data_IF_961631762398
#
_entry.id   IF_961631762398
#
_cell.length_a   1.000
_cell.length_b   1.000
_cell.length_c   1.000
_cell.angle_alpha   90.00
_cell.angle_beta   90.00
_cell.angle_gamma   90.00
#
_symmetry.space_group_name_H-M   'P 1'
#
loop_
_entity.id
_entity.type
_entity.pdbx_description
1 polymer ?
#
# COMPACT_ATOMS: atom_id res chain seq x y z
N UNK A 1 -15.69 -3.60 -51.46
CA UNK A 1 -14.65 -4.37 -51.41
C UNK A 1 -14.17 -4.74 -49.94
N UNK A 2 -14.76 -6.02 -50.53
CA UNK A 2 -14.68 -7.25 -49.01
C UNK A 2 -13.70 -7.87 -48.97
N UNK A 3 -12.44 -8.81 -48.15
CA UNK A 3 -11.87 -9.48 -47.85
C UNK A 3 -12.31 -10.67 -47.33
N UNK A 4 -12.32 -11.64 -47.76
CA UNK A 4 -12.78 -12.93 -47.40
C UNK A 4 -11.94 -13.42 -46.31
N UNK A 5 -13.43 -14.40 -45.23
CA UNK A 5 -12.81 -15.50 -44.51
C UNK A 5 -12.30 -16.56 -44.69
N UNK A 6 -11.01 -16.67 -44.47
CA UNK A 6 -10.83 -18.25 -44.43
C UNK A 6 -11.04 -19.26 -43.54
N UNK A 7 -11.41 -21.21 -43.53
CA UNK A 7 -11.58 -21.27 -42.51
C UNK A 7 -10.66 -22.10 -41.64
N UNK A 8 -10.48 -22.19 -40.67
CA UNK A 8 -9.70 -23.36 -39.68
C UNK A 8 -10.26 -24.50 -39.71
N UNK A 9 -9.77 -25.89 -40.04
CA UNK A 9 -10.17 -27.12 -40.24
C UNK A 9 -8.50 -27.81 -40.40
N UNK A 10 -8.08 -28.23 -39.47
CA UNK A 10 -7.55 -29.78 -39.57
C UNK A 10 -6.36 -29.37 -38.35
N UNK A 11 -6.96 -30.05 -37.38
CA UNK A 11 -5.52 -31.12 -36.24
C UNK A 11 -6.27 -31.79 -35.02
N UNK A 12 -7.25 -32.57 -35.42
CA UNK A 12 -7.19 -34.09 -34.59
C UNK A 12 -7.51 -34.98 -35.38
N UNK A 13 -6.15 -36.40 -34.81
CA UNK A 13 -5.78 -37.23 -34.59
C UNK A 13 -4.37 -37.68 -34.66
N UNK A 14 -3.77 -37.92 -33.45
CA UNK A 14 -3.23 -38.98 -33.11
C UNK A 14 -2.79 -39.39 -32.07
N UNK A 15 -3.70 -40.74 -30.84
CA UNK A 15 -3.68 -41.04 -29.96
C UNK A 15 -4.18 -41.96 -30.09
N UNK A 16 -3.54 -42.87 -30.27
CA UNK A 16 -4.25 -44.70 -29.62
C UNK A 16 -3.33 -46.07 -30.14
N UNK A 17 -2.85 -46.81 -29.01
CA UNK A 17 -2.09 -48.41 -29.16
C UNK A 17 -0.70 -47.65 -28.91
N UNK A 18 -0.12 -48.27 -27.70
CA UNK A 18 0.08 -50.16 -27.54
C UNK A 18 0.01 -50.50 -26.32
N UNK A 19 -1.16 -51.20 -25.46
CA UNK A 19 -1.06 -52.53 -24.65
C UNK A 19 -0.28 -53.92 -25.42
N UNK A 20 1.14 -54.36 -24.50
CA UNK A 20 0.99 -55.65 -24.78
C UNK A 20 2.02 -56.24 -23.69
N UNK A 21 1.20 -57.39 -23.42
CA UNK A 21 1.80 -58.08 -22.13
C UNK A 21 2.82 -59.02 -22.37
N UNK A 22 4.12 -59.20 -21.62
CA UNK A 22 4.55 -60.24 -21.76
C UNK A 22 4.53 -61.21 -20.28
N UNK A 23 3.87 -62.24 -20.30
CA UNK A 23 4.07 -63.43 -18.93
C UNK A 23 4.53 -64.16 -19.04
N UNK A 24 6.04 -64.46 -18.28
CA UNK A 24 6.67 -65.97 -18.19
C UNK A 24 7.56 -65.81 -17.10
N UNK A 25 6.58 -67.23 -16.42
CA UNK A 25 7.39 -68.01 -15.24
C UNK A 25 8.63 -68.64 -15.91
N UNK A 26 9.06 -68.65 -14.91
CA UNK A 26 10.04 -70.44 -14.74
C UNK A 26 10.63 -70.27 -13.15
N UNK A 27 9.97 -71.25 -12.77
CA UNK A 27 10.30 -71.49 -10.64
C UNK A 27 11.75 -72.25 -10.81
N UNK A 28 12.59 -71.87 -9.83
CA UNK A 28 14.34 -72.73 -9.45
C UNK A 28 13.89 -73.28 -8.16
N UNK A 29 14.45 -74.08 -7.73
CA UNK A 29 14.47 -75.03 -6.77
C UNK A 29 15.15 -74.38 -5.23
N UNK A 30 14.07 -74.85 -4.03
CA UNK A 30 14.77 -74.61 -2.48
C UNK A 30 16.36 -74.71 -2.59
N UNK A 31 16.94 -73.94 -1.73
CA UNK A 31 18.64 -74.81 -1.25
C UNK A 31 17.91 -74.63 0.10
N UNK A 32 18.67 -75.50 0.92
CA UNK A 32 19.33 -76.07 2.29
C UNK A 32 19.80 -74.55 2.79
N UNK A 33 19.67 -74.71 4.30
CA UNK A 33 20.24 -73.30 5.31
C UNK A 33 21.67 -73.95 5.40
N UNK A 34 22.67 -72.79 5.68
CA UNK A 34 24.04 -73.62 5.67
C UNK A 34 24.07 -73.29 7.12
N UNK A 35 24.92 -74.28 8.31
CA UNK A 35 25.22 -74.04 9.51
C UNK A 35 25.74 -72.95 10.13
N UNK A 36 25.43 -72.58 11.49
CA UNK A 36 25.86 -71.20 11.96
C UNK A 36 27.24 -71.62 12.47
N UNK A 37 28.24 -71.00 11.97
CA UNK A 37 29.56 -69.93 12.43
C UNK A 37 29.59 -69.58 13.96
N UNK A 38 30.51 -69.55 14.70
CA UNK A 38 30.61 -69.28 15.59
C UNK A 38 30.76 -67.56 16.08
N UNK A 39 29.95 -66.99 17.28
CA UNK A 39 29.96 -65.51 17.17
C UNK A 39 31.32 -64.75 17.50
N UNK A 40 31.22 -63.74 16.90
CA UNK A 40 32.47 -62.75 17.09
C UNK A 40 31.59 -61.61 18.33
N UNK A 41 32.76 -61.22 19.45
CA UNK A 41 32.78 -60.57 19.91
C UNK A 41 31.72 -58.97 19.80
N UNK A 42 31.06 -58.86 20.27
CA UNK A 42 30.29 -57.60 19.88
C UNK A 42 31.53 -56.25 19.97
N UNK A 43 31.46 -55.38 18.80
CA UNK A 43 31.81 -54.39 19.15
C UNK A 43 31.51 -53.29 20.13
N UNK A 44 32.19 -52.30 20.27
CA UNK A 44 31.49 -51.36 21.35
C UNK A 44 30.27 -50.79 20.63
N UNK A 45 29.13 -50.21 21.49
CA UNK A 45 27.93 -49.16 21.15
C UNK A 45 28.65 -48.36 20.78
N UNK A 46 28.13 -47.77 19.27
CA UNK A 46 28.56 -46.39 18.20
C UNK A 46 27.97 -45.28 19.65
N UNK A 47 28.09 -44.49 19.81
CA UNK A 47 27.83 -43.13 20.17
C UNK A 47 26.82 -42.91 19.36
N UNK A 48 25.56 -42.10 19.75
CA UNK A 48 23.91 -41.84 19.30
C UNK A 48 25.08 -40.17 18.09
N UNK A 49 24.47 -40.99 17.15
CA UNK A 49 25.15 -39.50 16.21
C UNK A 49 24.28 -38.55 16.24
N UNK A 50 25.05 -37.38 16.47
CA UNK A 50 24.48 -36.17 16.40
C UNK A 50 23.81 -36.16 16.05
N UNK A 51 22.44 -35.49 16.37
CA UNK A 51 21.22 -35.89 15.15
C UNK A 51 21.40 -34.90 14.31
N UNK A 52 20.80 -35.20 13.23
CA UNK A 52 20.80 -34.58 11.55
C UNK A 52 20.20 -33.38 12.15
N UNK A 53 20.72 -32.03 11.73
CA UNK A 53 20.20 -31.04 11.86
C UNK A 53 18.47 -30.92 10.99
N UNK A 54 17.33 -31.02 11.78
CA UNK A 54 16.37 -30.71 10.92
C UNK A 54 16.79 -29.70 9.49
N UNK A 55 16.05 -30.20 8.58
CA UNK A 55 16.05 -29.05 7.35
C UNK A 55 15.43 -27.89 7.79
N UNK A 56 15.97 -26.85 7.12
CA UNK A 56 15.25 -25.59 7.42
C UNK A 56 13.98 -24.99 6.99
N UNK A 57 12.89 -24.99 7.56
CA UNK A 57 11.76 -24.64 6.87
C UNK A 57 11.35 -23.19 5.78
N UNK A 58 11.12 -23.90 4.44
CA UNK A 58 11.12 -22.87 3.61
C UNK A 58 9.46 -21.84 3.55
N UNK A 59 9.83 -20.33 3.82
CA UNK A 59 8.41 -19.90 3.31
C UNK A 59 8.82 -19.18 2.23
N UNK A 60 7.79 -18.88 1.53
CA UNK A 60 7.99 -17.76 0.22
C UNK A 60 7.21 -16.32 0.84
N UNK A 61 7.68 -15.40 0.90
CA UNK A 61 7.78 -14.17 0.83
C UNK A 61 7.42 -13.30 -0.43
N UNK A 62 6.25 -12.79 -0.74
CA UNK A 62 5.38 -12.41 -2.25
C UNK A 62 5.25 -10.82 -1.48
N UNK A 63 5.97 -10.20 -2.36
CA UNK A 63 5.90 -8.33 -2.07
C UNK A 63 5.95 -8.05 -4.33
N UNK A 64 5.39 -6.60 -3.93
CA UNK A 64 5.79 -5.88 -5.28
C UNK A 64 7.19 -5.37 -5.44
N UNK A 65 7.56 -4.87 -6.44
CA UNK A 65 9.24 -4.54 -6.91
C UNK A 65 8.89 -3.23 -6.63
N UNK A 66 9.77 -3.36 -5.36
CA UNK A 66 10.19 -1.94 -4.55
C UNK A 66 10.92 -1.93 -3.51
N UNK A 67 12.10 -1.59 -4.10
CA UNK A 67 13.27 -1.64 -2.72
C UNK A 67 13.93 -3.55 -2.64
N UNK A 68 13.78 -4.15 -3.81
CA UNK A 68 14.03 -5.31 -3.52
C UNK A 68 15.39 -5.80 -2.75
N UNK A 69 16.85 -4.97 -2.93
CA UNK A 69 17.79 -5.21 -2.94
C UNK A 69 17.86 -4.70 -1.34
N UNK A 70 16.82 -3.91 -0.62
CA UNK A 70 16.85 -3.92 0.75
C UNK A 70 15.79 -5.05 1.23
N UNK A 71 15.40 -5.49 0.55
CA UNK A 71 14.09 -6.39 1.02
C UNK A 71 15.10 -7.89 0.97
N UNK A 72 15.98 -7.99 0.18
CA UNK A 72 16.73 -9.08 0.10
C UNK A 72 17.81 -8.95 1.17
N UNK A 73 18.53 -7.94 1.25
CA UNK A 73 19.65 -7.48 2.49
C UNK A 73 18.59 -7.88 4.03
N UNK A 74 17.37 -7.25 4.40
CA UNK A 74 16.79 -7.75 5.07
C UNK A 74 16.71 -8.99 5.64
N UNK A 75 16.53 -9.54 4.37
CA UNK A 75 16.20 -11.20 4.61
C UNK A 75 17.52 -12.16 5.17
N UNK A 76 18.84 -11.86 4.41
CA UNK A 76 19.80 -12.41 4.61
C UNK A 76 20.05 -11.99 6.10
N UNK A 77 20.07 -10.75 6.74
CA UNK A 77 20.08 -10.59 8.28
C UNK A 77 19.08 -11.59 9.07
N UNK A 78 17.89 -11.55 9.09
CA UNK A 78 16.75 -12.47 9.29
C UNK A 78 17.57 -13.94 9.81
N UNK A 79 18.15 -14.31 8.52
CA UNK A 79 18.35 -15.75 8.39
C UNK A 79 19.77 -16.11 8.64
N UNK A 80 20.53 -14.89 9.37
CA UNK A 80 21.65 -15.43 10.22
C UNK A 80 21.28 -15.63 11.47
N UNK A 81 20.42 -14.99 11.60
CA UNK A 81 20.04 -14.94 12.85
C UNK A 81 18.99 -15.93 13.73
N UNK A 82 18.06 -16.47 12.21
CA UNK A 82 17.11 -17.62 12.22
C UNK A 82 17.98 -18.60 11.51
N UNK A 83 18.70 -19.70 11.86
CA UNK A 83 19.20 -20.55 10.15
C UNK A 83 17.98 -21.06 9.83
N UNK A 84 16.90 -21.79 11.12
CA UNK A 84 16.10 -22.77 10.88
C UNK A 84 15.08 -22.39 9.70
N UNK A 85 15.06 -21.10 9.40
CA UNK A 85 14.10 -20.31 8.69
C UNK A 85 14.79 -19.82 7.32
N UNK A 86 14.08 -20.24 5.93
CA UNK A 86 14.69 -20.18 5.15
C UNK A 86 13.27 -19.19 4.22
N UNK A 87 13.87 -18.08 3.89
CA UNK A 87 13.00 -16.92 3.46
C UNK A 87 13.18 -17.14 1.36
N UNK A 88 12.52 -17.34 1.14
CA UNK A 88 12.26 -17.02 -0.47
C UNK A 88 11.22 -15.95 -1.33
N UNK A 89 12.14 -14.90 -1.16
CA UNK A 89 11.21 -13.86 -2.38
C UNK A 89 10.57 -13.56 -3.64
N UNK A 90 9.50 -13.50 -3.47
CA UNK A 90 9.40 -13.72 -4.84
C UNK A 90 8.40 -11.99 -4.96
N UNK A 91 8.38 -11.58 -6.56
CA UNK A 91 7.56 -10.25 -6.22
C UNK A 91 7.15 -9.95 -8.00
N UNK A 92 6.37 -8.72 -8.03
CA UNK A 92 5.21 -8.55 -8.98
C UNK A 92 5.33 -7.27 -8.92
N UNK A 93 5.58 -6.48 -10.30
CA UNK A 93 4.86 -5.08 -10.09
C UNK A 93 3.65 -4.79 -9.24
N UNK A 94 3.73 -3.41 -8.98
CA UNK A 94 2.24 -3.06 -7.93
C UNK A 94 1.32 -2.66 -8.93
N UNK A 95 0.95 -2.78 -10.37
CA UNK A 95 0.54 -3.02 -11.03
C UNK A 95 -0.64 -4.60 -11.31
N UNK A 96 0.27 -5.48 -11.36
CA UNK A 96 -0.54 -6.61 -10.99
C UNK A 96 -0.34 -7.46 -9.53
N UNK A 97 -0.06 -6.94 -8.99
CA UNK A 97 0.38 -7.34 -7.43
C UNK A 97 -1.42 -8.16 -6.75
N UNK A 98 -2.29 -7.78 -6.82
CA UNK A 98 -3.35 -7.58 -6.47
C UNK A 98 -3.92 -8.52 -7.14
N UNK A 99 -3.82 -8.68 -8.73
CA UNK A 99 -4.62 -9.38 -9.83
C UNK A 99 -4.30 -10.78 -9.36
N UNK A 100 -2.53 -10.91 -9.29
CA UNK A 100 -2.06 -11.86 -9.16
C UNK A 100 -2.23 -12.74 -7.66
N UNK A 101 -2.13 -11.68 -6.81
CA UNK A 101 -2.49 -12.26 -5.14
C UNK A 101 -3.95 -13.19 -4.98
N UNK A 102 -4.71 -12.43 -5.36
CA UNK A 102 -6.63 -12.56 -5.80
C UNK A 102 -6.54 -14.29 -6.74
N UNK A 103 -5.94 -14.16 -7.60
CA UNK A 103 -5.63 -15.33 -8.62
C UNK A 103 -5.44 -16.63 -8.02
N UNK A 104 -3.71 -16.39 -7.19
CA UNK A 104 -3.57 -17.48 -6.28
C UNK A 104 -4.37 -17.94 -4.98
N UNK A 105 -4.63 -17.20 -4.12
CA UNK A 105 -5.82 -17.01 -3.20
C UNK A 105 -7.33 -18.32 -3.74
N UNK A 106 -7.74 -17.96 -4.77
CA UNK A 106 -8.58 -18.57 -5.76
C UNK A 106 -8.40 -20.30 -6.10
N UNK A 107 -6.75 -19.95 -6.38
CA UNK A 107 -6.40 -20.67 -6.92
C UNK A 107 -6.22 -22.01 -5.66
N UNK A 108 -6.08 -21.41 -4.47
CA UNK A 108 -5.36 -22.17 -3.13
C UNK A 108 -4.10 -22.53 -2.87
N UNK A 109 -3.63 -21.55 -3.27
CA UNK A 109 -1.95 -21.26 -3.42
C UNK A 109 -1.14 -20.36 -2.98
N UNK A 110 -1.92 -19.65 -1.94
CA UNK A 110 -1.60 -18.46 -1.26
C UNK A 110 -0.09 -18.63 -0.40
N UNK A 111 0.57 -17.66 -0.60
CA UNK A 111 1.99 -17.89 -0.20
C UNK A 111 2.09 -17.43 1.42
N UNK A 112 2.67 -18.36 2.75
CA UNK A 112 2.57 -18.34 3.83
C UNK A 112 3.09 -16.37 4.30
N UNK A 113 3.81 -16.25 3.28
CA UNK A 113 4.37 -14.40 4.17
C UNK A 113 3.83 -14.14 2.34
N UNK A 114 3.53 -12.48 2.81
CA UNK A 114 2.90 -11.48 1.91
C UNK A 114 3.13 -10.22 2.53
N UNK A 115 2.88 -8.85 1.43
CA UNK A 115 2.29 -7.85 1.16
C UNK A 115 0.93 -7.24 1.49
N UNK A 116 0.29 -6.74 1.96
CA UNK A 116 -1.19 -6.40 2.29
C UNK A 116 -1.24 -4.84 2.19
N UNK A 117 -2.07 -4.41 1.90
CA UNK A 117 -2.48 -2.92 1.82
C UNK A 117 -3.97 -2.52 2.58
N UNK A 118 -4.36 -1.28 2.79
CA UNK A 118 -5.46 -1.12 3.42
C UNK A 118 -6.56 -0.88 2.52
N UNK A 119 -5.92 -0.79 1.03
CA UNK A 119 -6.96 -0.68 -0.08
C UNK A 119 -7.79 -2.30 -0.38
N UNK A 120 -6.82 -3.25 -0.09
CA UNK A 120 -7.22 -4.91 -0.45
C UNK A 120 -7.61 -5.31 1.19
N UNK A 121 -7.26 -5.07 2.20
CA UNK A 121 -7.18 -5.40 3.68
C UNK A 121 -9.31 -6.12 3.35
N UNK A 122 -10.15 -5.59 3.70
CA UNK A 122 -11.74 -5.90 3.65
C UNK A 122 -11.98 -6.69 2.30
N UNK A 123 -11.41 -6.65 1.04
CA UNK A 123 -11.39 -8.03 0.60
C UNK A 123 -10.94 -9.05 0.98
N UNK A 124 -9.64 -9.49 1.18
CA UNK A 124 -8.87 -10.39 1.85
C UNK A 124 -8.97 -10.83 3.18
N UNK A 125 -9.11 -10.31 4.26
CA UNK A 125 -9.66 -10.54 5.34
C UNK A 125 -10.90 -11.07 5.72
N UNK A 126 -12.13 -10.64 4.55
CA UNK A 126 -13.52 -11.09 4.66
C UNK A 126 -13.52 -12.81 3.75
N UNK A 127 -12.68 -12.41 2.90
CA UNK A 127 -13.12 -13.51 2.00
C UNK A 127 -11.82 -14.86 2.82
N UNK A 128 -11.25 -14.49 4.52
CA UNK A 128 -10.37 -15.75 4.62
C UNK A 128 -9.15 -15.80 4.23
N UNK A 129 -8.64 -15.26 3.10
CA UNK A 129 -7.33 -15.39 2.71
C UNK A 129 -6.66 -14.62 3.60
N UNK A 130 -6.13 -13.71 4.78
CA UNK A 130 -5.23 -13.55 5.39
C UNK A 130 -5.71 -14.02 7.25
N UNK A 131 -4.87 -14.32 7.49
CA UNK A 131 -5.03 -14.99 9.56
C UNK A 131 -4.72 -13.64 10.33
N UNK A 132 -5.82 -13.65 10.91
CA UNK A 132 -5.23 -12.76 12.00
C UNK A 132 -4.35 -13.19 12.77
N UNK A 133 -3.73 -11.74 13.25
CA UNK A 133 -2.30 -12.00 14.33
C UNK A 133 -2.28 -11.36 15.65
N UNK A 134 -3.21 -10.80 16.45
CA UNK A 134 -3.67 -10.29 17.49
C UNK A 134 -4.06 -12.34 18.30
N UNK A 135 -4.91 -12.70 18.20
CA UNK A 135 -5.25 -13.98 18.96
C UNK A 135 -4.08 -14.12 19.58
N UNK A 136 -3.34 -14.93 17.73
CA UNK A 136 -2.06 -15.98 18.29
C UNK A 136 -0.52 -15.38 18.35
N UNK A 137 -0.72 -13.97 18.52
CA UNK A 137 0.43 -13.08 19.06
C UNK A 137 0.31 -11.89 19.75
N UNK A 138 0.12 -12.62 20.93
CA UNK A 138 -0.11 -10.86 21.83
C UNK A 138 0.51 -9.57 22.19
N UNK A 139 1.76 -9.91 21.52
CA UNK A 139 3.09 -8.98 21.19
C UNK A 139 2.23 -8.02 20.01
N UNK A 140 1.17 -8.51 19.33
CA UNK A 140 0.74 -7.10 18.16
C UNK A 140 -0.28 -6.02 18.76
N UNK A 141 -0.86 -6.47 20.26
CA UNK A 141 -1.64 -5.49 20.77
C UNK A 141 -0.42 -4.00 21.55
N UNK A 142 0.56 -4.82 21.75
CA UNK A 142 1.67 -3.77 22.33
C UNK A 142 2.16 -3.13 21.01
N UNK A 143 2.39 -3.68 19.82
CA UNK A 143 2.95 -2.67 18.85
C UNK A 143 2.10 -1.70 18.64
N UNK A 144 0.54 -2.73 18.44
CA UNK A 144 -0.79 -1.66 17.66
C UNK A 144 -0.80 -0.06 18.67
N UNK A 145 -0.55 -0.21 20.02
CA UNK A 145 -0.45 0.75 20.74
C UNK A 145 0.63 1.81 20.53
N UNK A 146 1.46 2.11 19.70
CA UNK A 146 2.40 2.95 19.03
C UNK A 146 2.17 3.50 17.74
N UNK A 147 1.20 2.72 17.34
CA UNK A 147 0.90 2.94 15.55
C UNK A 147 0.59 4.37 15.26
N UNK A 148 -0.04 5.38 14.45
CA UNK A 148 -0.28 6.05 14.35
C UNK A 148 -2.31 6.08 14.02
N UNK A 149 -3.06 6.46 14.53
CA UNK A 149 -4.33 5.63 15.17
C UNK A 149 -5.06 4.76 13.32
N UNK A 150 -5.00 5.85 11.92
CA UNK A 150 -5.12 5.75 10.52
C UNK A 150 -4.50 4.16 10.49
N UNK A 151 -3.27 4.30 10.62
CA UNK A 151 -2.86 3.24 9.95
C UNK A 151 -2.92 1.63 10.72
N UNK A 152 -3.86 2.06 12.23
CA UNK A 152 -4.02 0.46 13.02
C UNK A 152 -5.37 0.29 12.59
N UNK A 153 -6.40 1.68 11.79
CA UNK A 153 -7.40 1.35 11.52
C UNK A 153 -7.11 0.31 10.11
N UNK A 154 -6.05 0.92 9.13
CA UNK A 154 -6.09 0.35 8.22
C UNK A 154 -5.55 -0.92 8.41
N UNK A 155 -5.26 -1.57 9.12
CA UNK A 155 -5.11 -2.77 9.84
C UNK A 155 -5.72 -3.81 9.61
N UNK A 156 -6.93 -3.27 10.38
CA UNK A 156 -7.64 -3.99 11.29
C UNK A 156 -9.75 -4.49 10.44
N UNK A 157 -9.54 -5.58 10.86
CA UNK A 157 -11.20 -5.88 10.17
C UNK A 157 -11.62 -6.52 11.26
N UNK A 158 -13.10 -6.28 11.89
CA UNK A 158 -14.09 -7.10 13.06
C UNK A 158 -13.01 -7.27 13.89
N UNK A 159 -12.27 -6.47 14.40
CA UNK A 159 -11.50 -6.07 15.57
C UNK A 159 -10.05 -7.33 15.66
N UNK A 160 -10.09 -7.75 14.66
CA UNK A 160 -8.85 -8.51 14.27
C UNK A 160 -7.90 -7.40 13.39
N UNK A 161 -6.78 -7.98 14.05
CA UNK A 161 -5.45 -6.71 13.24
C UNK A 161 -4.66 -7.54 12.47
N UNK A 162 -4.29 -7.71 11.08
CA UNK A 162 -4.10 -8.71 10.28
C UNK A 162 -2.24 -8.29 9.46
N UNK A 163 -2.02 -7.08 10.39
CA UNK A 163 -0.24 -6.73 9.79
C UNK A 163 0.52 -6.35 10.59
N UNK A 164 1.58 -6.24 10.42
CA UNK A 164 2.66 -5.13 11.18
C UNK A 164 2.90 -4.35 9.92
N UNK A 165 2.74 -2.96 9.92
CA UNK A 165 3.26 -2.20 9.17
C UNK A 165 4.55 -1.86 9.15
N UNK A 166 4.85 -1.70 7.95
CA UNK A 166 6.03 -1.35 7.25
C UNK A 166 6.64 0.09 6.65
N UNK A 167 5.28 0.51 6.20
CA UNK A 167 5.32 1.40 5.56
C UNK A 167 3.98 2.53 5.46
N UNK A 168 3.67 3.62 6.12
CA UNK A 168 2.41 4.14 6.16
C UNK A 168 2.79 5.87 6.02
N UNK A 169 1.84 6.37 5.37
CA UNK A 169 1.91 7.56 4.90
C UNK A 169 0.79 8.53 5.10
N UNK A 170 0.88 10.16 4.79
CA UNK A 170 0.02 11.25 4.13
C UNK A 170 0.12 11.42 2.78
N UNK A 171 -1.28 12.40 2.87
CA UNK A 171 -1.55 12.41 1.68
C UNK A 171 -1.36 14.02 2.07
N UNK A 172 -0.10 14.81 1.54
CA UNK A 172 -0.01 15.80 2.17
C UNK A 172 -0.10 17.19 0.86
N UNK A 173 -0.30 18.91 1.77
CA UNK A 173 0.04 19.64 1.00
C UNK A 173 1.00 19.89 0.98
N UNK A 174 1.18 20.17 -0.29
CA UNK A 174 2.87 20.95 -0.57
C UNK A 174 3.08 22.31 -1.13
N UNK A 175 3.80 22.77 -1.04
CA UNK A 175 3.82 24.23 -1.52
C UNK A 175 5.31 24.87 -1.74
N UNK A 176 5.76 25.43 -3.22
CA UNK A 176 7.02 26.02 -3.30
C UNK A 176 6.86 27.37 -2.91
N UNK A 177 8.11 27.39 -1.66
CA UNK A 177 8.06 28.52 -0.04
C UNK A 177 8.52 29.91 -1.28
N UNK A 178 9.72 30.16 -2.03
CA UNK A 178 9.80 30.81 -2.85
C UNK A 178 8.48 31.43 -3.97
N UNK A 179 7.99 30.78 -4.42
CA UNK A 179 7.26 31.08 -5.44
C UNK A 179 6.17 32.54 -4.43
N UNK A 180 5.46 31.43 -3.06
CA UNK A 180 4.85 31.91 -2.19
C UNK A 180 5.48 33.25 -1.85
N UNK A 181 6.75 33.28 -1.26
CA UNK A 181 6.92 34.23 -1.37
C UNK A 181 7.41 35.56 -1.86
N UNK A 182 7.64 35.24 -2.91
CA UNK A 182 7.59 36.19 -4.20
C UNK A 182 6.17 36.87 -4.71
N UNK A 183 5.35 36.17 -4.17
CA UNK A 183 3.90 36.48 -4.41
C UNK A 183 3.28 37.43 -3.00
N UNK A 184 4.19 37.44 -1.55
CA UNK A 184 4.14 38.50 -0.71
C UNK A 184 3.44 37.68 0.31
N UNK A 185 3.33 36.28 0.32
CA UNK A 185 2.61 35.52 1.06
C UNK A 185 4.28 34.69 2.06
N UNK A 186 3.86 35.25 3.53
CA UNK A 186 5.22 34.78 4.90
C UNK A 186 4.33 33.17 5.08
N UNK A 187 3.22 32.11 5.17
CA UNK A 187 2.86 31.41 5.61
C UNK A 187 2.18 30.90 4.46
N UNK A 188 2.23 29.44 4.78
CA UNK A 188 0.90 28.29 3.57
C UNK A 188 -0.30 28.70 3.96
N UNK A 189 -1.05 28.78 3.09
CA UNK A 189 -2.23 28.66 3.21
C UNK A 189 -3.16 27.66 4.32
N UNK A 190 -4.04 28.36 5.37
CA UNK A 190 -4.54 27.99 6.32
C UNK A 190 -6.12 27.25 6.36
N UNK A 191 -6.52 27.95 5.32
CA UNK A 191 -7.59 27.93 4.42
C UNK A 191 -7.71 27.52 2.78
N UNK A 192 -9.26 26.63 2.49
CA UNK A 192 -9.38 27.05 1.51
C UNK A 192 -9.52 28.30 0.64
N UNK A 193 -10.04 29.26 1.56
CA UNK A 193 -10.20 30.67 0.49
C UNK A 193 -8.59 31.31 0.61
N UNK A 194 -7.58 30.51 1.79
CA UNK A 194 -7.06 31.50 1.58
C UNK A 194 -5.73 30.52 0.40
N UNK A 195 -5.83 29.62 0.05
CA UNK A 195 -5.74 29.02 -0.90
C UNK A 195 -6.32 29.40 -2.33
N UNK A 196 -7.42 30.07 -2.18
CA UNK A 196 -7.75 30.47 -3.02
C UNK A 196 -7.33 32.03 -3.46
N UNK A 197 -7.07 33.17 -2.52
CA UNK A 197 -6.59 33.94 -2.88
C UNK A 197 -5.12 34.12 -2.99
N UNK A 198 -4.10 32.79 -2.55
CA UNK A 198 -2.91 33.52 -2.81
C UNK A 198 -2.67 32.73 -4.32
N UNK A 199 -3.76 31.71 -4.21
CA UNK A 199 -3.83 31.31 -6.13
C UNK A 199 -3.74 32.51 -7.48
N UNK A 200 -4.78 33.22 -6.95
CA UNK A 200 -5.57 34.37 -7.82
C UNK A 200 -4.40 35.38 -7.78
N UNK A 201 -3.71 35.82 -6.81
CA UNK A 201 -2.40 36.50 -6.63
C UNK A 201 -1.10 36.19 -6.90
N UNK A 202 -1.04 34.93 -7.16
CA UNK A 202 0.21 33.73 -7.86
C UNK A 202 0.08 34.60 -9.51
N UNK A 203 -0.83 33.73 -9.75
CA UNK A 203 -1.55 34.00 -11.34
C UNK A 203 -1.42 35.75 -11.86
N UNK A 204 -2.20 36.70 -11.06
CA UNK A 204 -2.57 37.75 -11.96
C UNK A 204 -0.81 38.95 -11.73
N UNK A 205 -0.20 38.15 -10.64
CA UNK A 205 1.30 38.86 -11.00
C UNK A 205 2.28 37.58 -11.67
N UNK A 206 1.85 36.92 -12.52
CA UNK A 206 2.65 35.86 -13.71
C UNK A 206 3.81 35.40 -12.78
N UNK A 207 3.55 34.99 -11.81
CA UNK A 207 4.67 34.07 -11.06
C UNK A 207 4.17 32.63 -11.50
N UNK A 208 3.09 32.12 -11.43
CA UNK A 208 2.46 30.70 -12.35
C UNK A 208 1.37 30.85 -13.44
N UNK A 209 1.56 30.05 -14.21
CA UNK A 209 0.43 30.17 -15.06
C UNK A 209 -0.80 29.49 -14.61
N UNK A 210 -0.69 28.89 -14.09
CA UNK A 210 -1.93 28.18 -13.38
C UNK A 210 -1.25 27.41 -11.88
N UNK A 211 -1.41 28.33 -10.60
CA UNK A 211 -0.95 27.82 -9.61
C UNK A 211 -1.19 26.56 -9.02
N UNK A 212 -1.96 25.59 -9.51
CA UNK A 212 -2.43 24.28 -8.68
C UNK A 212 -2.39 23.06 -9.87
N UNK A 213 -1.40 22.27 -9.15
CA UNK A 213 -1.62 20.74 -10.05
C UNK A 213 -1.80 19.46 -9.06
N UNK A 214 -2.63 18.57 -9.74
CA UNK A 214 -2.88 17.47 -8.67
C UNK A 214 -3.13 16.59 -10.05
N UNK A 215 -2.41 14.99 -9.73
CA UNK A 215 -2.72 13.67 -10.09
C UNK A 215 -4.06 13.27 -9.94
N UNK A 216 -4.86 13.78 -10.80
CA UNK A 216 -6.16 13.27 -11.48
C UNK A 216 -6.26 12.68 -12.54
N UNK A 217 -5.05 12.08 -13.22
CA UNK A 217 -5.73 10.67 -14.10
C UNK A 217 -5.99 9.62 -13.59
N UNK A 218 -7.44 9.04 -14.42
CA UNK A 218 -8.79 8.11 -13.57
C UNK A 218 -7.75 6.75 -14.11
N UNK A 219 -6.58 6.50 -14.42
CA UNK A 219 -5.90 5.35 -13.96
C UNK A 219 -5.20 5.42 -12.63
N UNK A 220 -5.32 6.31 -11.73
CA UNK A 220 -4.62 6.53 -10.51
C UNK A 220 -5.47 6.86 -9.68
N UNK A 221 -4.92 5.57 -8.56
CA UNK A 221 -5.69 5.59 -7.44
C UNK A 221 -5.39 6.88 -6.38
N UNK A 222 -4.11 7.76 -6.77
CA UNK A 222 -4.02 8.71 -5.84
C UNK A 222 -4.96 10.15 -6.26
N UNK A 223 -5.69 9.77 -7.55
CA UNK A 223 -6.90 10.98 -7.60
C UNK A 223 -7.79 11.04 -6.80
N UNK A 224 -8.42 9.64 -6.19
CA UNK A 224 -9.29 9.44 -5.42
C UNK A 224 -8.14 9.67 -3.56
N UNK A 225 -7.38 9.76 -3.25
CA UNK A 225 -6.59 10.29 -2.35
C UNK A 225 -6.65 11.41 -2.08
N UNK A 226 -6.47 12.34 -3.09
CA UNK A 226 -5.87 13.50 -2.93
C UNK A 226 -8.01 14.22 -2.65
N UNK A 227 -8.78 13.90 -3.49
CA UNK A 227 -10.17 14.17 -3.20
C UNK A 227 -10.50 14.19 -2.05
N UNK A 228 -10.37 13.01 -1.49
CA UNK A 228 -10.55 12.62 -0.22
C UNK A 228 -10.07 13.66 1.22
N UNK A 229 -8.68 13.50 0.77
CA UNK A 229 -7.75 14.60 1.92
C UNK A 229 -8.53 15.92 1.70
N UNK A 230 -9.16 16.83 0.11
CA UNK A 230 -9.66 17.78 0.26
C UNK A 230 -10.86 17.81 1.27
N UNK A 231 -11.33 16.59 1.08
CA UNK A 231 -12.69 16.34 1.82
C UNK A 231 -12.64 16.22 3.35
N UNK A 232 -11.64 15.61 4.10
CA UNK A 232 -10.84 15.69 5.31
C UNK A 232 -10.63 16.79 5.72
N UNK A 233 -9.78 17.78 5.12
CA UNK A 233 -9.58 19.29 5.49
C UNK A 233 -10.54 19.88 5.99
N UNK A 234 -12.01 19.70 5.45
CA UNK A 234 -13.33 20.92 5.38
C UNK A 234 -13.73 20.32 6.54
N UNK A 235 -13.69 18.81 6.88
CA UNK A 235 -14.93 17.79 7.88
C UNK A 235 -14.09 17.93 9.42
N UNK A 236 -14.91 18.54 10.10
CA UNK A 236 -14.65 18.01 11.34
C UNK A 236 -15.31 16.90 12.11
N UNK A 237 -14.57 16.46 12.37
CA UNK A 237 -15.45 14.51 12.90
C UNK A 237 -15.08 13.63 12.38
N UNK A 238 -16.02 12.23 12.48
CA UNK A 238 -16.19 11.26 11.11
C UNK A 238 -16.86 11.45 9.98
N UNK A 239 -17.61 10.47 9.56
CA UNK A 239 -18.41 10.47 8.62
C UNK A 239 -18.75 11.65 7.65
N UNK A 240 -17.36 12.04 7.31
CA UNK A 240 -17.21 13.07 5.76
C UNK A 240 -17.66 12.20 4.50
N UNK A 241 -17.28 11.22 4.34
CA UNK A 241 -18.10 10.67 3.34
C UNK A 241 -18.86 9.44 3.73
N UNK A 242 -18.62 8.57 4.47
CA UNK A 242 -19.59 7.42 5.31
C UNK A 242 -19.58 7.35 6.72
N UNK A 243 -20.82 6.75 7.44
CA UNK A 243 -20.94 6.81 8.80
C UNK A 243 -20.47 5.79 9.12
N UNK A 244 -20.39 4.92 10.64
CA UNK A 244 -19.98 3.90 10.97
C UNK A 244 -20.43 2.61 10.10
N UNK A 245 -21.75 2.53 9.81
CA UNK A 245 -22.43 1.66 8.82
C UNK A 245 -22.04 1.41 7.53
N UNK A 246 -20.70 2.21 6.78
CA UNK A 246 -20.56 2.44 5.61
C UNK A 246 -21.45 3.10 5.13
N UNK A 247 -22.66 4.07 5.44
CA UNK A 247 -23.58 4.75 4.30
C UNK A 247 -23.38 6.05 4.09
N UNK A 248 -23.92 6.42 2.86
CA UNK A 248 -23.34 7.62 2.22
C UNK A 248 -23.97 8.99 2.94
N UNK A 249 -22.83 10.01 3.60
CA UNK A 249 -23.24 11.18 3.99
C UNK A 249 -22.98 12.61 3.34
N UNK A 250 -22.28 11.76 2.32
CA UNK A 250 -21.80 13.31 1.61
C UNK A 250 -23.15 13.78 0.19
N UNK A 251 -24.32 12.77 0.13
CA UNK A 251 -24.68 13.62 -0.58
C UNK A 251 -25.76 14.67 -0.47
N UNK A 252 -24.83 15.90 -0.42
CA UNK A 252 -25.88 16.84 0.45
C UNK A 252 -25.28 18.22 -0.29
N UNK A 253 -25.88 19.13 -0.69
CA UNK A 253 -25.54 20.54 -0.40
C UNK A 253 -25.18 21.02 1.04
N UNK A 254 -23.68 22.00 0.60
CA UNK A 254 -22.89 21.85 1.95
C UNK A 254 -22.26 20.84 2.64
N UNK A 255 -22.24 19.70 1.98
CA UNK A 255 -21.44 18.85 2.73
C UNK A 255 -19.77 19.42 2.03
N UNK A 256 -18.83 18.73 3.28
CA UNK A 256 -17.44 18.69 2.48
C UNK A 256 -17.24 17.99 1.40
N UNK A 257 -18.11 17.27 0.72
CA UNK A 257 -17.23 16.59 -0.74
C UNK A 257 -18.23 17.65 -1.50
N UNK A 258 -19.38 18.00 -1.49
CA UNK A 258 -19.91 18.72 -2.49
C UNK A 258 -18.99 20.41 -2.55
N UNK A 259 -18.25 20.61 -1.12
CA UNK A 259 -17.71 22.31 -1.32
C UNK A 259 -16.65 21.61 -2.07
N UNK A 260 -15.60 20.07 -1.96
CA UNK A 260 -14.55 20.15 -2.33
C UNK A 260 -14.44 19.92 -3.50
N UNK A 261 -15.64 18.94 -4.40
CA UNK A 261 -16.18 19.30 -5.54
C UNK A 261 -16.32 20.39 -6.60
N UNK A 262 -16.73 21.51 -5.91
CA UNK A 262 -17.46 22.66 -6.31
C UNK A 262 -15.84 23.72 -5.91
N UNK A 263 -15.08 23.10 -5.31
CA UNK A 263 -14.15 24.33 -5.24
C UNK A 263 -13.22 23.88 -6.58
N UNK A 264 -12.79 22.57 -6.66
CA UNK A 264 -12.19 22.01 -7.66
C UNK A 264 -12.47 22.51 -9.48
N UNK A 265 -13.88 22.48 -9.25
CA UNK A 265 -14.69 23.07 -10.41
C UNK A 265 -14.46 24.47 -10.96
N UNK A 266 -14.49 25.33 -9.83
CA UNK A 266 -14.28 26.20 -9.85
C UNK A 266 -12.76 26.83 -9.88
N UNK A 267 -11.76 26.44 -9.42
CA UNK A 267 -10.31 26.87 -9.78
C UNK A 267 -9.52 26.14 -11.10
N UNK A 268 -10.79 25.25 -11.49
CA UNK A 268 -10.86 24.78 -12.69
C UNK A 268 -11.40 25.93 -14.18
N UNK A 269 -12.45 26.53 -13.75
CA UNK A 269 -12.84 27.34 -14.64
C UNK A 269 -11.79 28.59 -14.58
N UNK A 270 -12.03 29.16 -13.21
CA UNK A 270 -10.37 30.40 -12.92
C UNK A 270 -8.93 29.87 -13.68
N UNK A 271 -8.40 29.13 -14.29
CA UNK A 271 -7.65 28.64 -14.31
C UNK A 271 -6.68 29.02 -13.09
N UNK A 272 -7.23 28.07 -12.17
CA UNK A 272 -6.39 28.21 -10.74
C UNK A 272 -5.83 26.66 -10.68
N UNK A 273 -6.49 25.95 -11.33
CA UNK A 273 -5.95 24.52 -11.44
C UNK A 273 -5.29 24.26 -12.58
N UNK A 274 -4.39 23.44 -13.07
CA UNK A 274 -3.92 23.48 -14.19
C UNK A 274 -5.14 22.31 -14.92
N UNK A 275 -4.99 22.50 -15.91
CA UNK A 275 -6.11 22.02 -16.91
C UNK A 275 -5.89 20.23 -17.03
N UNK A 276 -4.03 20.35 -17.66
CA UNK A 276 -3.69 19.00 -17.47
C UNK A 276 -3.49 17.88 -15.96
N UNK A 277 -3.85 18.78 -14.80
CA UNK A 277 -4.29 17.69 -13.67
C UNK A 277 -5.16 16.55 -14.11
N UNK A 278 -6.65 16.74 -15.25
CA UNK A 278 -7.11 15.62 -15.52
C UNK A 278 -6.46 14.33 -16.25
N UNK A 279 -5.55 14.55 -16.54
CA UNK A 279 -4.63 13.15 -17.39
C UNK A 279 -3.14 13.03 -16.95
N UNK A 280 -3.09 13.71 -15.90
CA UNK A 280 -1.50 13.77 -15.10
C UNK A 280 -1.52 12.43 -14.37
N UNK A 281 -0.54 11.67 -14.35
CA UNK A 281 -0.21 10.64 -13.38
C UNK A 281 0.93 11.32 -12.24
N UNK A 282 1.15 10.91 -10.70
CA UNK A 282 1.56 11.12 -9.84
C UNK A 282 3.19 11.56 -10.24
N UNK A 283 3.36 10.80 -10.94
CA UNK A 283 4.86 11.14 -11.57
C UNK A 283 5.40 11.96 -12.45
N UNK A 284 4.15 12.83 -12.88
CA UNK A 284 4.02 13.83 -13.87
C UNK A 284 4.01 14.84 -13.31
N UNK A 285 3.24 14.78 -11.86
CA UNK A 285 2.85 15.78 -11.13
C UNK A 285 3.98 16.64 -10.23
N UNK A 286 4.90 15.26 -9.51
CA UNK A 286 6.38 15.42 -8.79
C UNK A 286 7.10 16.38 -10.43
N UNK A 287 7.15 15.81 -11.64
CA UNK A 287 8.08 16.55 -12.10
C UNK A 287 7.86 18.03 -12.94
N UNK A 288 6.15 18.28 -12.78
CA UNK A 288 5.70 19.46 -13.07
C UNK A 288 5.95 20.55 -11.84
N UNK A 289 5.64 20.37 -10.80
CA UNK A 289 6.64 20.75 -9.55
C UNK A 289 7.70 21.27 -9.30
N UNK A 290 8.67 20.20 -9.92
CA UNK A 290 10.14 20.25 -10.22
C UNK A 290 10.80 21.33 -10.90
N UNK A 291 9.77 21.59 -11.74
CA UNK A 291 10.25 22.27 -12.92
C UNK A 291 9.54 23.99 -12.32
N UNK A 292 9.18 24.03 -11.30
CA UNK A 292 8.92 25.31 -11.20
C UNK A 292 7.33 25.58 -11.98
N UNK A 293 6.47 25.07 -12.42
CA UNK A 293 5.47 25.56 -13.09
C UNK A 293 4.21 26.09 -12.44
N UNK A 294 4.08 25.58 -11.08
CA UNK A 294 3.24 25.39 -10.02
C UNK A 294 3.72 25.50 -8.82
N UNK A 295 2.96 26.40 -7.95
CA UNK A 295 3.23 26.65 -6.51
C UNK A 295 2.56 25.77 -5.85
N UNK A 296 1.51 25.03 -5.43
CA UNK A 296 0.82 24.09 -4.80
C UNK A 296 0.52 22.62 -5.27
N UNK A 297 0.45 22.12 -4.51
CA UNK A 297 -0.18 20.30 -5.09
C UNK A 297 -0.68 20.34 -3.56
N UNK A 298 -1.06 18.39 -3.84
CA UNK A 298 -1.12 17.77 -3.11
C UNK A 298 -1.31 16.22 -3.54
N UNK A 299 -0.17 15.60 -2.62
CA UNK A 299 0.81 14.38 -2.99
C UNK A 299 0.82 13.37 -1.98
N UNK A 300 1.03 12.38 -2.08
CA UNK A 300 2.13 11.59 -1.17
C UNK A 300 3.28 11.83 -0.59
N UNK A 301 3.42 12.36 0.83
CA UNK A 301 4.63 12.52 1.62
C UNK A 301 6.07 11.98 1.39
N UNK A 302 6.13 10.73 0.72
CA UNK A 302 7.43 10.39 0.31
C UNK A 302 7.84 10.48 -0.94
N UNK A 303 7.08 11.39 -1.75
CA UNK A 303 7.86 12.60 -3.01
C UNK A 303 8.41 13.81 -2.76
N UNK A 304 8.24 13.87 -0.87
CA UNK A 304 9.15 15.58 -0.66
C UNK A 304 10.88 14.80 -0.77
N UNK A 305 11.00 13.91 -0.93
CA UNK A 305 12.52 13.37 -1.07
C UNK A 305 12.99 13.52 -2.35
N UNK A 306 11.63 12.94 -3.19
CA UNK A 306 12.18 13.14 -4.91
C UNK A 306 12.07 14.77 -5.38
N UNK A 307 11.16 15.95 -4.52
CA UNK A 307 11.12 16.98 -5.24
C UNK A 307 12.21 17.62 -4.57
N UNK A 308 12.84 17.57 -3.17
CA UNK A 308 13.69 18.53 -2.61
C UNK A 308 15.22 17.61 -2.82
N UNK A 309 15.62 16.56 -3.34
CA UNK A 309 16.93 16.10 -4.00
C UNK A 309 17.44 17.11 -4.74
N UNK A 310 18.52 16.88 -4.26
CA UNK A 310 19.57 17.81 -4.61
C UNK A 310 19.87 18.76 -6.29
N UNK A 311 19.88 17.73 -6.86
CA UNK A 311 19.80 17.54 -8.36
C UNK A 311 18.14 17.55 -9.14
N UNK A 312 16.92 17.81 -8.49
CA UNK A 312 15.80 17.94 -9.03
C UNK A 312 15.20 19.17 -9.64
N UNK A 313 16.17 20.14 -9.48
CA UNK A 313 15.95 22.02 -10.42
C UNK A 313 16.12 22.62 -9.48
N UNK A 314 15.62 23.80 -10.31
CA UNK A 314 16.44 24.89 -9.30
C UNK A 314 15.63 25.45 -8.49
N UNK A 315 14.08 24.88 -7.94
CA UNK A 315 13.68 24.77 -6.83
C UNK A 315 13.80 23.55 -5.64
N UNK A 316 14.92 22.77 -6.14
CA UNK A 316 15.54 21.24 -5.05
C UNK A 316 15.08 22.13 -3.45
N UNK A 317 14.85 21.68 -2.70
CA UNK A 317 15.05 22.50 -0.88
C UNK A 317 13.66 23.27 -1.17
N UNK A 318 13.08 23.68 -1.78
CA UNK A 318 11.67 24.43 -1.59
C UNK A 318 10.11 24.58 -1.61
N UNK A 319 10.19 23.19 -1.80
CA UNK A 319 8.84 22.47 -1.49
C UNK A 319 8.79 22.48 0.21
N UNK A 320 7.83 22.68 0.55
CA UNK A 320 7.00 22.49 2.21
C UNK A 320 5.83 21.90 1.84
N UNK A 321 6.11 21.16 3.12
CA UNK A 321 4.48 20.44 3.68
C UNK A 321 3.72 21.01 4.36
N UNK A 322 2.63 21.96 4.63
CA UNK A 322 1.64 22.17 5.45
C UNK A 322 0.79 21.41 5.80
N UNK A 323 -0.19 21.89 7.14
CA UNK A 323 -1.11 21.14 7.13
C UNK A 323 -1.92 21.10 6.01
N UNK A 324 -2.82 20.01 5.88
CA UNK A 324 -4.18 20.42 4.67
C UNK A 324 -4.91 21.20 5.06
N UNK A 325 -5.16 22.54 4.19
CA UNK A 325 -6.04 23.79 4.09
C UNK A 325 -7.64 23.00 5.24
N UNK A 326 -8.18 23.62 6.10
CA UNK A 326 -9.20 23.91 6.51
C UNK A 326 -9.41 23.42 7.84
N UNK A 327 -10.56 23.41 8.29
CA UNK A 327 -10.53 23.56 9.39
C UNK A 327 -10.44 22.38 10.31
N UNK A 328 -9.99 21.15 9.91
CA UNK A 328 -10.06 19.97 10.48
C UNK A 328 -8.36 19.61 10.36
N UNK A 329 -8.10 20.85 9.01
CA UNK A 329 -6.56 20.30 8.87
C UNK A 329 -6.73 18.35 8.61
N UNK A 330 -7.31 17.91 8.65
CA UNK A 330 -7.05 16.19 8.64
C UNK A 330 -6.97 16.05 7.13
N UNK A 331 -6.21 14.85 6.49
CA UNK A 331 -6.15 14.06 5.45
C UNK A 331 -6.27 12.67 5.15
N UNK A 332 -5.73 11.90 4.22
CA UNK A 332 -5.84 10.76 4.37
C UNK A 332 -4.62 9.85 4.63
N UNK A 333 -4.56 9.17 5.76
CA UNK A 333 -3.01 8.14 5.72
C UNK A 333 -3.56 7.00 5.20
N UNK A 334 -2.35 6.24 5.09
CA UNK A 334 -2.88 5.02 4.23
C UNK A 334 -1.60 4.01 4.76
N UNK A 335 -1.45 2.49 4.78
CA UNK A 335 -0.94 1.94 5.17
C UNK A 335 -0.45 0.50 4.38
N UNK A 336 0.99 0.62 4.48
CA UNK A 336 1.57 -1.12 3.74
C UNK A 336 1.68 -1.93 4.66
N UNK A 337 1.86 -3.31 4.98
CA UNK A 337 2.01 -4.16 5.97
C UNK A 337 2.53 -5.48 5.72
N UNK A 338 3.00 -6.07 6.49
CA UNK A 338 3.35 -7.50 6.24
C UNK A 338 2.20 -8.06 7.14
N UNK A 339 2.27 -9.15 6.45
CA UNK A 339 0.61 -10.02 6.42
C UNK A 339 1.00 -11.68 6.33
N UNK A 340 0.36 -12.31 6.80
CA UNK A 340 0.41 -13.70 6.83
C UNK A 340 -1.14 -14.40 6.62
N UNK A 341 -0.71 -15.60 5.98
CA UNK A 341 -2.15 -16.06 5.48
C UNK A 341 -2.35 -17.11 6.29
N UNK A 342 -3.19 -17.64 5.88
CA UNK A 342 -3.59 -19.38 6.55
C UNK A 342 -2.67 -20.69 6.38
N UNK A 343 -2.09 -20.11 5.82
CA UNK A 343 -1.03 -21.31 4.91
C UNK A 343 0.33 -21.29 5.74
N UNK A 344 0.53 -20.47 6.65
CA UNK A 344 2.01 -20.59 7.48
C UNK A 344 1.40 -21.66 8.11
N UNK A 345 -0.03 -21.50 8.87
CA UNK A 345 -0.54 -22.55 9.96
C UNK A 345 -0.61 -24.23 9.46
N UNK A 346 -1.34 -23.81 8.30
CA UNK A 346 -1.26 -25.11 7.45
C UNK A 346 -0.22 -26.05 7.32
N UNK A 347 0.94 -25.52 7.02
CA UNK A 347 2.61 -26.01 6.99
C UNK A 347 3.06 -26.48 7.99
N UNK A 348 2.50 -26.18 9.44
CA UNK A 348 2.54 -26.76 10.43
C UNK A 348 3.42 -25.90 11.29
N UNK A 349 3.78 -25.94 12.91
CA UNK A 349 4.16 -25.33 14.10
C UNK A 349 5.35 -24.79 13.45
N UNK A 350 6.72 -25.31 12.77
CA UNK A 350 7.56 -24.73 12.43
C UNK A 350 7.58 -23.05 11.41
N UNK A 351 6.55 -23.73 10.49
CA UNK A 351 6.49 -22.73 9.67
C UNK A 351 5.48 -21.49 10.27
N UNK A 352 4.68 -21.76 11.02
CA UNK A 352 3.87 -20.48 11.88
C UNK A 352 4.86 -19.67 12.59
N UNK A 353 5.63 -20.96 13.48
CA UNK A 353 6.57 -19.72 14.04
C UNK A 353 7.70 -19.21 13.44
N UNK A 354 8.23 -19.61 12.21
CA UNK A 354 9.29 -18.54 11.23
C UNK A 354 8.26 -17.52 11.04
N UNK A 355 7.53 -17.82 10.41
CA UNK A 355 6.66 -17.03 9.82
C UNK A 355 6.35 -15.10 10.51
N UNK A 356 6.02 -15.62 12.10
CA UNK A 356 5.55 -15.00 12.90
C UNK A 356 6.82 -13.74 13.72
N UNK A 357 8.13 -15.26 13.49
CA UNK A 357 9.81 -14.59 13.58
C UNK A 357 9.88 -13.13 12.49
N UNK A 358 9.59 -13.91 11.44
CA UNK A 358 9.60 -13.23 10.29
C UNK A 358 8.94 -11.76 10.32
N UNK A 359 7.85 -11.57 10.46
CA UNK A 359 6.86 -9.99 10.39
C UNK A 359 6.95 -9.60 11.87
N UNK A 360 8.05 -10.11 12.78
CA UNK A 360 7.74 -9.54 14.20
C UNK A 360 9.46 -8.48 14.41
N UNK A 361 10.23 -9.60 12.86
CA UNK A 361 11.71 -9.12 12.70
C UNK A 361 11.64 -7.97 11.54
N UNK A 362 10.44 -8.05 11.01
CA UNK A 362 10.49 -7.19 9.63
C UNK A 362 9.76 -5.70 9.92
N UNK A 363 8.20 -6.16 10.47
CA UNK A 363 7.09 -5.05 11.22
C UNK A 363 7.33 -4.44 12.64
N UNK A 364 7.94 -5.71 13.47
CA UNK A 364 7.94 -5.23 14.95
C UNK A 364 9.27 -4.85 15.17
N UNK A 365 9.51 -5.10 16.58
CA UNK A 365 10.85 -4.94 17.20
C UNK A 365 11.70 -5.41 17.56
N UNK A 366 13.30 -5.50 17.05
CA UNK A 366 14.33 -6.19 17.48
C UNK A 366 15.10 -5.30 18.23
N UNK A 367 15.44 -5.72 19.39
CA UNK A 367 16.26 -5.50 20.49
C UNK A 367 16.15 -4.26 20.97
N UNK A 368 13.87 -3.89 20.98
CA UNK A 368 13.50 -2.52 21.53
C UNK A 368 13.02 -1.86 20.67
N UNK A 369 14.13 -1.84 19.33
CA UNK A 369 13.44 -0.75 17.93
C UNK A 369 12.93 -1.22 16.84
N UNK A 370 12.35 -0.56 16.21
CA UNK A 370 11.70 -1.25 14.74
C UNK A 370 12.86 -0.60 13.75
N UNK A 371 13.64 -1.84 13.87
CA UNK A 371 15.01 -1.99 13.14
C UNK A 371 14.88 -1.97 11.51
N UNK A 372 13.91 -2.82 10.62
CA UNK A 372 13.69 -2.39 9.87
C UNK A 372 12.95 -1.04 9.45
N UNK A 373 11.73 -0.82 9.87
CA UNK A 373 11.40 -0.04 9.76
C UNK A 373 11.86 1.53 9.35
N UNK A 374 12.58 1.51 10.53
CA UNK A 374 13.90 2.72 10.76
C UNK A 374 14.19 2.80 9.22
N UNK A 375 14.82 1.64 8.93
CA UNK A 375 15.38 1.68 7.59
C UNK A 375 14.66 2.18 6.04
N UNK A 376 13.99 1.70 6.38
CA UNK A 376 12.91 2.16 5.29
C UNK A 376 12.73 3.62 5.26
N UNK A 377 12.63 4.18 6.44
CA UNK A 377 12.82 5.76 6.49
C UNK A 377 13.81 6.27 6.15
N UNK A 378 14.91 5.58 6.97
CA UNK A 378 16.47 6.25 6.78
C UNK A 378 16.87 6.28 5.38
N UNK A 379 16.38 4.97 4.68
CA UNK A 379 17.13 4.91 3.54
C UNK A 379 16.93 4.97 2.22
N UNK A 380 15.12 4.88 2.38
CA UNK A 380 14.18 5.03 1.56
C UNK A 380 12.86 6.21 1.30
N UNK A 381 13.52 7.07 2.38
CA UNK A 381 12.01 8.12 2.72
C UNK A 381 10.78 7.76 2.70
N UNK A 382 10.74 6.43 3.06
CA UNK A 382 9.56 5.86 3.66
C UNK A 382 8.78 6.68 4.63
N UNK A 383 7.57 6.65 4.68
CA UNK A 383 6.57 7.29 5.78
C UNK A 383 6.63 5.90 6.44
N UNK A 384 6.07 6.32 7.72
CA UNK A 384 5.58 5.12 9.02
C UNK A 384 5.01 5.12 9.48
N UNK A 385 4.25 4.15 10.55
CA UNK A 385 3.23 4.82 11.29
C UNK A 385 3.77 4.93 12.95
N UNK A 386 5.08 4.02 13.04
CA UNK A 386 5.28 3.49 14.67
C UNK A 386 5.76 5.40 14.92
N UNK A 387 4.70 5.82 15.84
CA UNK A 387 4.86 6.69 16.76
C UNK A 387 6.76 7.10 17.45
N UNK A 388 6.81 6.15 18.23
CA UNK A 388 8.65 6.42 18.51
C UNK A 388 9.58 6.83 17.91
N UNK A 389 9.12 6.85 16.46
CA UNK A 389 10.11 6.38 15.25
C UNK A 389 10.45 8.32 15.19
N UNK A 390 9.43 8.83 14.95
CA UNK A 390 9.86 10.70 15.16
C UNK A 390 10.79 11.23 16.10
N UNK A 391 10.83 10.39 17.15
CA UNK A 391 11.79 10.51 17.95
C UNK A 391 13.11 10.45 17.61
N UNK A 392 13.18 9.50 16.87
CA UNK A 392 14.32 9.12 16.69
C UNK A 392 15.33 9.77 15.59
N UNK A 393 16.99 9.81 16.39
CA UNK A 393 17.76 10.79 15.29
C UNK A 393 17.50 10.82 14.04
N UNK A 394 18.12 9.59 13.66
CA UNK A 394 18.48 9.17 12.37
C UNK A 394 17.23 9.27 11.35
N UNK A 395 16.36 9.14 11.80
CA UNK A 395 14.97 9.65 10.96
C UNK A 395 14.64 11.08 11.15
N UNK A 396 15.13 12.05 12.47
CA UNK A 396 14.69 13.40 12.11
C UNK A 396 15.97 14.09 11.11
N UNK A 397 17.01 13.16 11.60
CA UNK A 397 18.25 13.62 10.30
C UNK A 397 17.81 13.55 8.92
N UNK A 398 17.11 11.98 8.63
CA UNK A 398 17.12 11.72 7.20
C UNK A 398 15.39 12.82 7.15
N UNK A 399 14.73 12.98 7.66
CA UNK A 399 13.41 13.76 7.31
C UNK A 399 13.72 15.15 6.80
N UNK A 400 14.47 15.85 7.86
CA UNK A 400 14.46 16.74 8.05
C UNK A 400 15.59 17.74 6.69
N UNK A 401 16.28 16.93 6.03
CA UNK A 401 16.51 17.16 4.37
C UNK A 401 15.76 17.11 3.56
N UNK A 402 14.53 17.57 3.84
CA UNK A 402 13.66 17.46 2.85
C UNK A 402 12.12 17.76 3.05
N UNK A 403 12.03 17.99 4.39
CA UNK A 403 11.18 18.03 5.30
C UNK A 403 10.58 18.66 6.65
N UNK A 404 9.92 19.08 7.32
CA UNK A 404 9.44 19.89 8.73
C UNK A 404 9.07 18.66 9.38
N UNK A 405 10.15 17.98 10.03
CA UNK A 405 9.52 16.90 10.86
C UNK A 405 8.34 16.82 12.09
N UNK A 406 8.19 18.21 12.70
CA UNK A 406 7.04 18.18 13.30
C UNK A 406 5.61 18.74 12.74
N UNK A 407 5.58 19.38 11.43
CA UNK A 407 4.83 19.32 10.29
C UNK A 407 4.38 18.12 10.05
N UNK A 408 5.22 17.25 9.98
CA UNK A 408 5.00 16.07 9.22
C UNK A 408 4.52 15.25 10.07
N UNK A 409 4.76 15.21 11.87
CA UNK A 409 4.19 14.47 13.04
C UNK A 409 3.06 14.95 13.18
N UNK A 410 2.78 16.10 13.16
CA UNK A 410 1.12 16.78 13.01
C UNK A 410 0.35 16.79 12.13
N UNK A 411 0.93 16.20 11.18
CA UNK A 411 -0.17 15.89 10.50
C UNK A 411 -0.98 14.29 9.77
N UNK A 412 0.69 13.59 10.58
CA UNK A 412 0.43 12.45 10.96
C UNK A 412 -0.85 12.40 11.83
N UNK A 413 -0.66 12.63 13.33
CA UNK A 413 -1.71 12.67 14.18
C UNK A 413 -2.86 13.13 13.57
N UNK A 414 -3.53 14.14 12.70
CA UNK A 414 -4.63 14.84 12.59
C UNK A 414 -5.03 13.68 10.98
N UNK A 415 -4.37 12.74 10.50
CA UNK A 415 -3.98 12.21 9.11
C UNK A 415 -5.51 10.98 9.67
N UNK A 416 -6.50 10.50 8.62
CA UNK A 416 -7.86 9.98 8.82
C UNK A 416 -7.35 8.27 7.69
N UNK A 417 -7.66 7.00 8.19
CA UNK A 417 -7.88 6.12 7.17
C UNK A 417 -8.87 6.80 6.50
N UNK A 418 -9.00 5.90 5.11
CA UNK A 418 -9.90 6.37 4.22
C UNK A 418 -11.55 5.43 4.46
N UNK A 419 -12.57 6.09 4.91
CA UNK A 419 -14.23 6.15 5.43
C UNK A 419 -14.49 4.84 3.51
N UNK A 420 -15.21 4.05 4.43
CA UNK A 420 -15.75 3.71 3.59
C UNK A 420 -14.85 2.40 2.83
N UNK A 421 -13.97 1.75 3.63
CA UNK A 421 -13.26 0.33 3.05
C UNK A 421 -14.21 -0.86 3.27
N UNK A 422 -14.77 -0.79 1.90
CA UNK A 422 -15.55 -2.16 1.86
C UNK A 422 -14.70 -3.43 1.02
N UNK A 423 -15.23 -4.37 0.82
CA UNK A 423 -14.59 -5.18 -0.26
C UNK A 423 -15.16 -4.76 -1.66
N UNK A 424 -16.02 -3.57 -1.89
CA UNK A 424 -16.70 -3.02 -3.64
C UNK A 424 -15.76 -1.55 -3.41
N UNK A 425 -15.04 -1.14 -2.64
CA UNK A 425 -14.49 0.12 -2.71
C UNK A 425 -13.68 0.35 -3.56
N UNK A 426 -12.86 -0.60 -4.08
CA UNK A 426 -12.25 -0.54 -5.34
C UNK A 426 -13.07 0.12 -6.96
N UNK A 427 -14.10 -0.89 -6.99
CA UNK A 427 -14.95 -0.63 -8.02
C UNK A 427 -16.14 0.58 -8.05
N UNK A 428 -15.81 1.18 -6.70
CA UNK A 428 -16.54 2.49 -6.44
C UNK A 428 -15.70 3.48 -6.98
N UNK A 429 -14.59 3.53 -6.15
CA UNK A 429 -13.35 4.43 -6.44
C UNK A 429 -13.07 5.04 -8.01
N UNK A 430 -13.10 3.72 -8.79
CA UNK A 430 -12.61 3.53 -10.27
C UNK A 430 -14.19 4.67 -10.86
N UNK A 431 -15.15 4.38 -10.36
CA UNK A 431 -16.76 4.97 -10.62
C UNK A 431 -16.36 6.48 -10.75
N UNK A 432 -16.33 6.86 -9.24
CA UNK A 432 -15.89 7.78 -8.54
C UNK A 432 -15.28 9.05 -9.62
N UNK A 433 -14.43 8.72 -9.34
CA UNK A 433 -12.99 9.37 -10.42
C UNK A 433 -13.19 10.00 -11.89
N UNK A 434 -14.25 8.98 -12.54
CA UNK A 434 -15.01 9.28 -13.63
C UNK A 434 -15.97 10.74 -13.38
N UNK A 435 -16.84 10.47 -12.32
CA UNK A 435 -18.35 11.53 -12.14
C UNK A 435 -17.43 12.53 -11.48
N UNK A 436 -15.85 12.64 -10.72
CA UNK A 436 -15.42 13.46 -10.32
C UNK A 436 -14.98 14.64 -11.51
N UNK A 437 -14.44 14.33 -12.61
CA UNK A 437 -13.81 14.70 -14.16
C UNK A 437 -15.20 15.24 -14.58
N UNK A 438 -16.39 14.82 -14.79
CA UNK A 438 -17.42 15.36 -15.33
C UNK A 438 -17.95 16.67 -14.82
N UNK A 439 -18.05 16.75 -13.39
CA UNK A 439 -18.05 17.73 -12.65
C UNK A 439 -17.25 18.93 -12.94
N UNK A 440 -15.56 18.77 -12.52
CA UNK A 440 -14.70 19.55 -12.97
C UNK A 440 -14.93 20.00 -14.60
N UNK A 441 -15.13 19.68 -15.18
CA UNK A 441 -15.73 20.12 -16.99
C UNK A 441 -17.12 20.85 -16.96
N UNK A 442 -17.25 20.54 -15.55
CA UNK A 442 -18.90 21.20 -15.85
C UNK A 442 -19.99 20.53 -17.27
N UNK A 443 -19.36 19.39 -17.06
CA UNK A 443 -20.57 18.56 -18.12
C UNK A 443 -21.50 17.66 -16.73
N UNK A 444 -21.65 17.82 -15.61
CA UNK A 444 -22.80 17.37 -14.50
C UNK A 444 -22.69 18.38 -13.77
N UNK A 445 -23.66 18.86 -12.76
CA UNK A 445 -23.74 19.18 -11.55
C UNK A 445 -22.95 18.63 -10.72
N UNK A 446 -22.36 19.30 -9.11
CA UNK A 446 -21.96 18.48 -8.52
C UNK A 446 -22.99 17.94 -7.70
N UNK A 447 -24.44 18.18 -7.46
CA UNK A 447 -25.40 17.46 -6.97
C UNK A 447 -25.68 16.10 -7.34
N UNK A 448 -25.58 16.28 -9.24
CA UNK A 448 -25.88 15.23 -9.74
C UNK A 448 -24.33 14.45 -9.67
N UNK A 449 -22.94 14.59 -9.36
CA UNK A 449 -21.64 13.74 -9.10
C UNK A 449 -22.27 13.23 -7.99
N UNK A 450 -22.58 13.61 -6.96
CA UNK A 450 -22.55 13.02 -5.32
C UNK A 450 -23.98 11.93 -5.53
N UNK A 451 -24.72 12.41 -6.03
CA UNK A 451 -26.35 11.17 -6.14
C UNK A 451 -25.66 10.19 -7.26
N UNK A 452 -24.99 10.55 -8.21
CA UNK A 452 -24.31 9.46 -8.93
C UNK A 452 -23.60 8.26 -8.17
N UNK A 453 -22.62 9.19 -7.30
CA UNK A 453 -21.48 8.67 -6.66
C UNK A 453 -22.01 7.22 -5.46
N UNK A 454 -23.26 8.13 -4.81
CA UNK A 454 -24.26 7.11 -3.80
C UNK A 454 -24.94 6.18 -4.51
N UNK A 455 -25.47 6.08 -5.57
CA UNK A 455 -26.33 5.18 -6.01
C UNK A 455 -25.00 4.33 -6.60
N UNK A 456 -24.37 4.29 -7.36
CA UNK A 456 -23.07 3.66 -7.01
C UNK A 456 -22.46 2.20 -6.58
N UNK A 457 -22.98 3.41 -5.29
CA UNK A 457 -21.85 3.07 -4.01
C UNK A 457 -23.23 1.88 -3.24
N UNK A 458 -24.82 1.90 -3.30
CA UNK A 458 -25.85 1.32 -2.83
C UNK A 458 -26.29 0.19 -3.62
N UNK A 459 -25.18 0.62 -5.27
CA UNK A 459 -25.82 -0.62 -6.49
C UNK A 459 -24.67 -1.85 -5.81
N UNK A 460 -23.60 -1.32 -5.58
CA UNK A 460 -22.27 -2.47 -5.18
C UNK A 460 -22.48 -3.17 -3.78
N UNK A 461 -23.19 -2.42 -3.07
CA UNK A 461 -23.61 -3.07 -1.72
C UNK A 461 -24.46 -3.83 -1.72
N UNK A 462 -25.03 -4.29 -2.51
CA UNK A 462 -26.58 -5.11 -2.96
C UNK A 462 -25.75 -6.26 -3.57
N UNK A 463 -24.88 -6.02 -3.72
CA UNK A 463 -24.37 -7.66 -4.61
C UNK A 463 -23.61 -8.60 -3.57
#
# INVERSE_FOLDING_TARGET
MTPKRLPSLLFLLLAALTIAALIGGCGAPAAEPPAAEPAEPAAPAAEPAEGEAAAPTSLDFVVWSYGLETIQDNINNFQAANPECQINLKDYSWLDYHDTMVGRFAAGDPPPLLYGSDHWLQEWASAGWLAPLNEPFPQVTDYSGELAPYALQGMTYNDDVYGLSYYADTIDFVYNEDQLKAAGFDAAPQSWQDLWDMSVALKEQGITEYPMILAFSQSEGASIEAMISMIYGRHTGEGALFDANNQPTFNSEGSAAYEAIEWLRQAYEAGLLDPASLSTAEIDQVKSMQSGAHTFTILPQYNMAELNKPDSGEFAGKFKIALMPGDSHATVGYVRFYAMSPKAAEMGDAALACSWKFLEYFGGKTDGTYTVVKRWAVENGLGFAQLPLFQDPDVQEAFGKWGDVDVIAAQAELARAKEGLTPWFGAWDVFTRAEIHKAILGQQSTMDTLANMEAEWNRLAAQ
#
